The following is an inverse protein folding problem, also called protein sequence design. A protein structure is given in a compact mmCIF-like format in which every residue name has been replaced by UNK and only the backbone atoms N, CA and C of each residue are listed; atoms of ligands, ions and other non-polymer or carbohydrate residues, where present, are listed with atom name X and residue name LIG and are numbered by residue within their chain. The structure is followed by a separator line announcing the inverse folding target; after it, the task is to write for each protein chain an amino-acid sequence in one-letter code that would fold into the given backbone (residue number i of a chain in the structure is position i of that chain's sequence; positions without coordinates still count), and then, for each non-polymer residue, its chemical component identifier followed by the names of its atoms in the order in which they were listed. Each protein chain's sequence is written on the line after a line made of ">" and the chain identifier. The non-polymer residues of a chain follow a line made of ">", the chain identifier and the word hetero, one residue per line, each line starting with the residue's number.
data_IF_415900533764
#
_entry.id   IF_415900533764
#
_cell.length_a   1.000
_cell.length_b   1.000
_cell.length_c   1.000
_cell.angle_alpha   90.00
_cell.angle_beta   90.00
_cell.angle_gamma   90.00
#
_symmetry.space_group_name_H-M   'P 1'
#
loop_
_entity.id
_entity.type
_entity.pdbx_description
1 polymer ?
#
# COMPACT_ATOMS: atom_id res chain seq x y z
N UNK A 1 69.01 51.82 -50.75
CA UNK A 1 69.18 50.47 -50.64
C UNK A 1 68.19 49.19 -51.06
N UNK A 2 67.12 49.94 -50.16
CA UNK A 2 65.61 49.08 -50.43
C UNK A 2 65.36 48.90 -51.85
N UNK A 3 65.39 49.41 -53.12
CA UNK A 3 64.90 49.54 -54.13
C UNK A 3 66.33 48.80 -55.45
N UNK A 4 67.32 48.07 -54.74
CA UNK A 4 68.41 47.69 -55.52
C UNK A 4 67.99 45.91 -55.39
N UNK A 5 67.68 45.78 -54.18
CA UNK A 5 67.20 43.93 -53.63
C UNK A 5 66.00 43.74 -54.48
N UNK A 6 64.90 44.72 -54.52
CA UNK A 6 63.75 45.00 -55.58
C UNK A 6 63.90 44.23 -56.90
N UNK A 7 64.73 45.20 -57.47
CA UNK A 7 65.31 45.34 -59.16
C UNK A 7 66.16 43.58 -59.09
N UNK A 8 66.60 43.17 -58.16
CA UNK A 8 67.45 41.83 -58.36
C UNK A 8 66.61 41.05 -58.09
N UNK A 9 65.56 40.90 -57.14
CA UNK A 9 64.62 40.18 -56.96
C UNK A 9 63.58 39.98 -58.48
N UNK A 10 63.07 40.92 -59.04
CA UNK A 10 61.90 40.95 -59.71
C UNK A 10 62.14 39.75 -61.10
N UNK A 11 63.56 39.41 -61.39
CA UNK A 11 63.57 38.10 -62.48
C UNK A 11 63.68 36.91 -61.84
N UNK A 12 63.68 36.47 -60.41
CA UNK A 12 63.32 35.60 -59.58
C UNK A 12 61.26 34.71 -59.35
N UNK A 13 60.96 34.75 -60.75
CA UNK A 13 59.58 34.25 -60.68
C UNK A 13 59.40 33.35 -60.96
N UNK A 14 58.93 32.53 -60.13
CA UNK A 14 58.77 31.08 -60.81
C UNK A 14 57.69 30.78 -61.85
N UNK A 15 57.83 30.08 -62.86
CA UNK A 15 57.86 29.62 -63.89
C UNK A 15 55.68 29.60 -63.84
N UNK A 16 54.71 29.65 -64.27
CA UNK A 16 53.34 29.94 -64.31
C UNK A 16 53.11 28.36 -64.09
N UNK A 17 54.02 27.19 -65.18
CA UNK A 17 53.57 26.29 -64.75
C UNK A 17 53.85 25.32 -62.80
N UNK A 18 55.21 25.97 -62.82
CA UNK A 18 55.61 25.59 -61.19
C UNK A 18 54.33 26.13 -60.45
N UNK A 19 53.84 27.41 -60.55
CA UNK A 19 52.96 28.04 -59.55
C UNK A 19 51.32 27.34 -59.52
N UNK A 20 50.70 26.73 -61.17
CA UNK A 20 49.77 26.09 -61.12
C UNK A 20 50.02 25.01 -60.49
N UNK A 21 50.63 23.91 -60.47
CA UNK A 21 51.05 22.70 -60.34
C UNK A 21 51.15 22.72 -58.56
N UNK A 22 51.84 23.85 -58.10
CA UNK A 22 51.70 24.03 -56.67
C UNK A 22 50.21 24.75 -56.25
N UNK A 23 49.71 25.23 -56.77
CA UNK A 23 48.25 25.65 -56.64
C UNK A 23 47.59 23.88 -56.52
N UNK A 24 47.84 23.60 -57.34
CA UNK A 24 47.13 22.03 -57.65
C UNK A 24 47.28 21.18 -56.31
N UNK A 25 48.35 21.07 -56.57
CA UNK A 25 49.08 20.27 -55.36
C UNK A 25 48.60 20.52 -54.11
N UNK A 26 48.18 22.03 -53.43
CA UNK A 26 47.65 22.72 -52.05
C UNK A 26 46.59 22.59 -51.91
N UNK A 27 45.97 22.49 -53.24
CA UNK A 27 44.27 22.58 -53.53
C UNK A 27 43.91 20.88 -52.90
N UNK A 28 44.74 20.12 -53.39
CA UNK A 28 44.37 18.49 -53.47
C UNK A 28 44.67 18.10 -52.10
N UNK A 29 45.90 18.96 -51.33
CA UNK A 29 46.16 18.77 -49.87
C UNK A 29 45.02 19.13 -49.04
N UNK A 30 44.06 20.88 -49.20
CA UNK A 30 43.46 21.02 -48.49
C UNK A 30 42.48 20.02 -48.79
N UNK A 31 41.77 19.77 -49.92
CA UNK A 31 40.61 18.96 -50.06
C UNK A 31 40.74 17.57 -49.18
N UNK A 32 41.86 16.94 -49.26
CA UNK A 32 41.94 15.66 -48.39
C UNK A 32 42.40 16.14 -47.18
N UNK A 33 42.48 17.18 -46.33
CA UNK A 33 42.30 17.70 -44.60
C UNK A 33 40.92 17.90 -44.50
N UNK A 34 40.24 18.70 -45.05
CA UNK A 34 38.56 18.96 -45.32
C UNK A 34 38.03 17.52 -45.19
N UNK A 35 38.63 16.15 -45.68
CA UNK A 35 37.84 15.12 -45.95
C UNK A 35 38.40 13.81 -44.41
N UNK A 36 39.58 14.46 -43.85
CA UNK A 36 39.62 13.46 -42.24
C UNK A 36 38.31 13.50 -41.88
N UNK A 37 37.92 11.97 -41.28
CA UNK A 37 36.98 11.43 -41.07
C UNK A 37 36.34 12.22 -39.87
N UNK A 38 35.41 12.89 -39.98
CA UNK A 38 34.07 12.92 -38.88
C UNK A 38 33.13 12.37 -38.21
N UNK A 39 33.80 10.92 -39.10
CA UNK A 39 32.74 10.06 -38.88
C UNK A 39 33.22 9.39 -37.71
N UNK A 40 34.43 9.39 -36.88
CA UNK A 40 35.07 9.01 -35.68
C UNK A 40 34.58 9.87 -34.54
N UNK A 41 34.63 11.55 -34.42
CA UNK A 41 34.24 11.74 -33.49
C UNK A 41 32.15 11.73 -33.97
N UNK A 42 31.88 11.90 -34.73
CA UNK A 42 30.46 11.72 -34.44
C UNK A 42 30.25 10.70 -34.43
N UNK A 43 30.52 9.23 -34.39
CA UNK A 43 30.22 8.29 -33.44
C UNK A 43 30.59 7.62 -32.72
N UNK A 44 31.20 8.30 -32.32
CA UNK A 44 31.61 8.66 -30.53
C UNK A 44 30.61 9.50 -29.88
N UNK A 45 30.31 10.59 -30.52
CA UNK A 45 29.24 11.70 -29.59
C UNK A 45 27.64 10.32 -29.99
N UNK A 46 27.34 9.98 -30.83
CA UNK A 46 26.13 9.24 -31.37
C UNK A 46 26.01 8.03 -30.47
N UNK A 47 27.27 7.69 -29.87
CA UNK A 47 27.42 6.65 -28.66
C UNK A 47 27.36 6.97 -27.14
N UNK A 48 27.79 7.85 -27.21
CA UNK A 48 27.88 8.53 -26.24
C UNK A 48 26.50 8.97 -25.77
N UNK A 49 25.59 9.69 -26.32
CA UNK A 49 24.04 10.30 -26.05
C UNK A 49 23.29 8.54 -25.95
N UNK A 50 23.66 7.54 -26.85
CA UNK A 50 23.29 6.21 -26.91
C UNK A 50 22.73 6.18 -25.49
N UNK A 51 24.56 6.14 -24.63
CA UNK A 51 24.68 5.48 -23.57
C UNK A 51 23.85 6.45 -22.60
N UNK A 52 23.80 7.90 -22.41
CA UNK A 52 23.11 8.24 -21.44
C UNK A 52 21.93 8.25 -21.61
N UNK A 53 21.31 7.76 -22.90
CA UNK A 53 19.74 7.47 -23.28
C UNK A 53 19.42 6.09 -22.33
N UNK A 54 20.54 5.72 -22.82
CA UNK A 54 19.98 4.01 -21.95
C UNK A 54 19.91 4.29 -21.11
N UNK A 55 20.83 5.07 -19.95
CA UNK A 55 21.43 5.10 -18.42
C UNK A 55 20.08 6.00 -17.86
N UNK A 56 19.42 6.86 -18.80
CA UNK A 56 18.11 7.57 -18.00
C UNK A 56 17.14 6.42 -18.15
N UNK A 57 16.82 5.58 -19.37
CA UNK A 57 16.20 4.82 -19.58
C UNK A 57 15.92 3.72 -18.11
N UNK A 58 17.07 3.50 -18.10
CA UNK A 58 17.30 2.44 -16.80
C UNK A 58 17.02 3.06 -15.45
N UNK A 59 17.52 4.13 -15.20
CA UNK A 59 17.23 5.12 -13.98
C UNK A 59 15.61 5.11 -13.65
N UNK A 60 15.15 5.93 -15.22
CA UNK A 60 13.46 6.33 -15.04
C UNK A 60 12.90 4.81 -14.58
N UNK A 61 12.98 3.34 -15.30
CA UNK A 61 12.23 2.24 -14.79
C UNK A 61 12.33 1.82 -13.79
N UNK A 62 14.24 2.19 -12.82
CA UNK A 62 14.01 1.70 -11.86
C UNK A 62 13.22 2.45 -10.75
N UNK A 63 12.97 4.07 -11.01
CA UNK A 63 12.33 4.65 -10.42
C UNK A 63 10.90 4.52 -10.34
N UNK A 64 10.36 4.01 -11.84
CA UNK A 64 8.53 3.52 -11.80
C UNK A 64 8.76 2.52 -11.56
N UNK A 65 9.59 1.45 -11.32
CA UNK A 65 9.41 -0.40 -10.42
C UNK A 65 9.40 0.09 -8.81
N UNK A 66 10.19 1.04 -8.20
CA UNK A 66 10.00 1.47 -6.93
C UNK A 66 8.82 2.00 -6.09
N UNK A 67 8.62 2.92 -7.61
CA UNK A 67 7.04 3.41 -7.22
C UNK A 67 5.68 2.86 -7.58
N UNK A 68 5.38 1.41 -7.78
CA UNK A 68 4.58 0.80 -8.29
C UNK A 68 3.94 -0.11 -7.01
N UNK A 69 2.78 0.58 -7.19
CA UNK A 69 2.37 -1.00 -5.73
C UNK A 69 2.09 -1.89 -6.25
N UNK A 70 2.60 -3.22 -5.05
CA UNK A 70 2.32 -4.42 -5.36
C UNK A 70 1.81 -5.35 -4.15
N UNK A 71 1.01 -4.48 -3.35
CA UNK A 71 0.58 -4.91 -2.46
C UNK A 71 -0.66 -3.84 -1.63
N UNK A 72 -1.59 -4.09 -0.89
CA UNK A 72 -2.07 -2.73 -0.26
C UNK A 72 -2.65 -4.18 0.98
N UNK A 73 -2.42 -2.86 2.12
CA UNK A 73 -2.46 -3.32 3.52
C UNK A 73 -3.97 -2.06 4.03
N UNK A 74 -4.88 -3.41 4.43
CA UNK A 74 -6.01 -1.88 5.10
C UNK A 74 -6.26 -2.65 6.62
N UNK A 75 -6.90 -1.82 7.73
CA UNK A 75 -6.71 -1.89 9.36
C UNK A 75 -7.84 -1.34 8.83
N UNK A 76 -8.98 -2.19 9.60
CA UNK A 76 -10.42 -2.06 9.54
C UNK A 76 -10.68 -2.11 10.92
N UNK A 77 -10.41 -1.25 11.86
CA UNK A 77 -11.60 -0.57 13.22
C UNK A 77 -12.34 0.25 13.10
N UNK A 78 -12.15 0.74 14.62
CA UNK A 78 -12.56 2.49 14.31
C UNK A 78 -10.86 3.58 14.81
N UNK A 79 -10.27 3.39 14.10
CA UNK A 79 -9.98 4.11 12.83
C UNK A 79 -10.15 3.02 11.65
N UNK A 80 -9.99 3.55 10.51
CA UNK A 80 -9.94 2.78 9.24
C UNK A 80 -8.88 3.42 7.80
N UNK A 81 -8.32 2.70 7.85
CA UNK A 81 -6.78 3.15 7.14
C UNK A 81 -6.10 2.06 6.03
N UNK A 82 -5.75 2.45 4.80
CA UNK A 82 -5.01 1.46 3.85
C UNK A 82 -3.97 2.48 3.42
N UNK A 83 -2.92 1.48 3.62
CA UNK A 83 -1.41 1.44 3.05
C UNK A 83 -1.29 0.61 2.18
N UNK A 84 -0.63 1.70 0.59
CA UNK A 84 -0.08 0.99 -0.18
C UNK A 84 1.39 0.45 0.11
N UNK A 85 1.83 -0.99 -0.76
CA UNK A 85 3.37 -0.67 -0.61
C UNK A 85 3.85 -1.77 -1.83
N UNK A 86 5.27 -1.29 -2.12
CA UNK A 86 5.41 -1.22 -3.05
C UNK A 86 6.55 -3.02 -2.97
N UNK A 87 7.37 -3.35 -3.76
CA UNK A 87 7.85 -4.51 -4.22
C UNK A 87 8.64 -5.20 -2.94
N UNK A 88 9.92 -3.95 -2.45
CA UNK A 88 10.23 -3.97 -1.14
C UNK A 88 9.55 -4.12 0.32
N UNK A 89 8.46 -3.98 0.28
CA UNK A 89 7.30 -3.29 1.08
C UNK A 89 7.73 -2.11 2.21
N UNK A 90 7.79 -1.10 1.38
CA UNK A 90 7.92 -0.17 1.60
C UNK A 90 6.39 1.06 1.57
N UNK A 91 6.09 1.15 1.87
CA UNK A 91 5.05 2.20 2.28
C UNK A 91 5.19 3.22 1.12
N UNK A 92 4.63 3.02 0.16
CA UNK A 92 4.03 4.17 -0.94
C UNK A 92 3.22 4.91 -0.98
N UNK A 93 1.79 5.03 0.15
CA UNK A 93 0.94 5.98 0.22
C UNK A 93 -0.22 5.34 1.47
N UNK A 94 -0.37 6.31 2.16
CA UNK A 94 -1.17 6.14 3.72
C UNK A 94 -2.95 6.63 3.46
N UNK A 95 -3.70 6.44 3.12
CA UNK A 95 -5.12 6.41 2.76
C UNK A 95 -6.11 6.72 3.77
N UNK A 96 -7.06 7.29 4.71
CA UNK A 96 -7.71 7.34 5.59
C UNK A 96 -9.05 7.26 4.69
N UNK A 97 -9.71 6.59 5.65
CA UNK A 97 -10.97 5.97 4.81
C UNK A 97 -12.70 6.47 5.82
N UNK A 98 -12.22 6.98 7.13
CA UNK A 98 -13.45 7.84 7.97
C UNK A 98 -12.24 8.81 8.48
N UNK A 99 -13.36 9.83 9.56
CA UNK A 99 -12.62 10.89 10.33
C UNK A 99 -11.63 10.48 11.02
N UNK A 100 -11.55 9.30 12.03
CA UNK A 100 -10.70 8.95 12.94
C UNK A 100 -9.68 8.52 12.24
N UNK A 101 -9.44 8.02 11.18
CA UNK A 101 -8.25 7.54 10.52
C UNK A 101 -7.58 8.81 10.25
N UNK A 102 -8.19 9.50 9.51
CA UNK A 102 -7.45 10.94 8.84
C UNK A 102 -7.10 11.77 10.21
N UNK A 103 -8.19 11.80 11.66
CA UNK A 103 -7.15 12.39 12.93
C UNK A 103 -6.03 10.82 13.18
N UNK A 104 -5.96 9.89 13.33
CA UNK A 104 -4.68 9.30 13.35
C UNK A 104 -3.60 9.46 12.11
N UNK A 105 -3.98 9.45 10.79
CA UNK A 105 -2.70 9.76 10.26
C UNK A 105 -2.13 11.15 10.18
N UNK A 106 -2.79 12.30 10.38
CA UNK A 106 -2.16 13.67 10.54
C UNK A 106 -0.87 13.98 10.93
N UNK A 107 -0.24 13.17 12.04
CA UNK A 107 0.69 13.01 12.82
C UNK A 107 1.95 12.22 12.08
N UNK A 108 2.27 11.03 11.22
CA UNK A 108 2.36 10.02 11.53
C UNK A 108 3.04 10.10 9.54
N UNK A 109 4.17 10.06 9.82
CA UNK A 109 4.94 10.13 8.47
C UNK A 109 5.60 8.69 7.96
N UNK A 110 4.41 8.17 7.18
CA UNK A 110 4.57 6.20 7.16
C UNK A 110 4.94 6.44 5.61
N UNK A 111 4.89 7.36 4.82
CA UNK A 111 6.00 6.85 3.50
C UNK A 111 7.26 7.00 3.15
N UNK A 112 7.87 5.89 2.80
CA UNK A 112 9.15 5.08 2.33
C UNK A 112 9.48 4.39 3.67
N UNK A 113 8.92 4.18 4.57
CA UNK A 113 8.93 3.55 5.94
C UNK A 113 8.48 1.87 5.47
N UNK A 114 9.32 0.92 6.25
CA UNK A 114 9.07 -0.49 5.84
C UNK A 114 7.80 -0.51 6.68
N UNK A 115 6.56 -1.37 5.57
CA UNK A 115 5.42 -1.63 5.98
C UNK A 115 5.64 -2.23 7.87
N UNK A 116 5.83 -3.01 8.24
CA UNK A 116 5.76 -3.05 9.55
C UNK A 116 5.96 -2.26 10.57
N UNK A 117 7.12 -1.42 10.22
CA UNK A 117 6.99 -0.18 11.11
C UNK A 117 6.07 0.79 11.17
N UNK A 118 5.57 1.04 9.86
CA UNK A 118 4.39 1.51 9.71
C UNK A 118 2.67 1.67 10.05
N UNK A 119 3.10 0.20 10.07
CA UNK A 119 1.69 -0.74 11.02
C UNK A 119 2.06 -0.36 12.52
N UNK A 120 3.61 -0.19 13.32
CA UNK A 120 3.69 -0.72 14.29
C UNK A 120 3.43 0.93 15.00
N UNK A 121 3.27 2.00 14.02
CA UNK A 121 2.98 3.58 14.46
C UNK A 121 1.61 3.86 14.33
N UNK A 122 1.04 3.13 13.53
CA UNK A 122 -0.51 3.26 13.29
C UNK A 122 -1.29 2.39 14.92
N UNK A 123 -0.90 1.60 15.10
CA UNK A 123 -1.55 0.59 15.98
C UNK A 123 -1.08 1.43 17.79
N UNK A 124 0.47 1.60 17.60
CA UNK A 124 0.92 2.89 18.87
C UNK A 124 -0.18 3.73 18.96
N UNK A 125 -0.37 4.87 17.83
CA UNK A 125 -1.20 5.95 17.81
C UNK A 125 -2.76 4.86 18.35
N UNK A 126 -3.68 4.03 17.58
CA UNK A 126 -4.61 3.84 18.14
C UNK A 126 -4.48 3.58 19.42
N UNK A 127 -3.89 3.09 19.96
CA UNK A 127 -3.60 2.76 21.23
C UNK A 127 -3.51 4.41 22.22
N UNK A 128 -2.77 5.40 21.46
CA UNK A 128 -2.89 6.54 22.45
C UNK A 128 -4.30 7.35 22.39
N UNK A 129 -4.95 6.80 20.90
CA UNK A 129 -6.15 7.83 20.97
C UNK A 129 -7.29 6.97 21.65
N UNK A 130 -7.23 5.90 22.49
CA UNK A 130 -7.86 5.01 22.50
C UNK A 130 -8.99 4.08 22.00
N UNK A 131 -8.32 4.41 20.95
CA UNK A 131 -9.50 3.20 20.01
C UNK A 131 -9.32 1.56 20.10
N UNK A 132 -8.17 1.29 20.94
CA UNK A 132 -7.83 0.00 21.28
C UNK A 132 -8.29 0.61 22.97
N UNK A 133 -9.07 -0.67 23.56
CA UNK A 133 -9.68 -0.27 25.03
C UNK A 133 -8.64 -1.64 25.97
N UNK A 134 -8.48 -1.51 27.17
CA UNK A 134 -7.74 -2.30 28.08
C UNK A 134 -8.36 -3.61 28.10
N UNK A 135 -9.70 -3.60 27.85
CA UNK A 135 -10.35 -5.16 28.18
C UNK A 135 -9.74 -6.02 27.19
N UNK A 136 -9.41 -5.93 26.30
CA UNK A 136 -8.81 -6.88 25.45
C UNK A 136 -9.56 -7.38 24.29
N UNK A 137 -10.84 -6.66 23.90
CA UNK A 137 -11.94 -7.01 23.42
C UNK A 137 -12.23 -5.57 22.11
N UNK A 138 -11.38 -5.75 21.63
CA UNK A 138 -11.07 -4.37 20.38
C UNK A 138 -10.63 -5.49 19.32
N UNK A 139 -11.29 -5.00 18.44
CA UNK A 139 -10.78 -6.07 16.98
C UNK A 139 -10.12 -5.16 16.01
N UNK A 140 -9.10 -5.58 15.69
CA UNK A 140 -8.19 -5.23 14.54
C UNK A 140 -8.55 -5.87 13.19
N UNK A 141 -9.50 -5.57 12.36
CA UNK A 141 -9.30 -6.44 11.17
C UNK A 141 -8.24 -5.82 10.14
N UNK A 142 -7.62 -6.91 9.43
CA UNK A 142 -6.92 -6.65 8.27
C UNK A 142 -6.80 -7.60 7.13
N UNK A 143 -7.20 -6.60 5.86
CA UNK A 143 -7.25 -7.32 4.74
C UNK A 143 -6.01 -6.66 3.94
N UNK A 144 -5.34 -8.12 3.50
CA UNK A 144 -4.15 -7.99 2.68
C UNK A 144 -4.44 -8.61 0.94
N UNK A 145 -3.76 -7.96 0.37
CA UNK A 145 -4.31 -7.89 -1.06
C UNK A 145 -3.06 -8.46 -1.64
N UNK A 146 -2.52 -9.00 -2.25
CA UNK A 146 -1.05 -8.90 -3.47
C UNK A 146 -1.59 -9.59 -4.21
N UNK A 147 -0.85 -9.83 -5.69
CA UNK A 147 -0.79 -9.95 -6.93
C UNK A 147 0.07 -12.13 -6.65
N UNK A 148 0.17 -11.87 -6.18
CA UNK A 148 0.92 -13.34 -5.59
C UNK A 148 1.07 -14.04 -4.09
N UNK A 149 0.45 -14.95 -4.20
CA UNK A 149 0.08 -15.83 -2.83
C UNK A 149 1.02 -16.06 -1.84
N UNK A 150 2.35 -16.48 -2.61
CA UNK A 150 3.41 -16.65 -1.68
C UNK A 150 3.98 -15.21 -1.12
N UNK A 151 3.55 -14.22 -1.82
CA UNK A 151 4.55 -12.92 -1.29
C UNK A 151 3.38 -12.31 -0.51
N UNK A 152 2.22 -12.53 -0.59
CA UNK A 152 0.45 -12.19 0.57
C UNK A 152 1.32 -13.06 1.93
N UNK A 153 1.34 -14.29 1.76
CA UNK A 153 1.29 -15.06 3.07
C UNK A 153 2.64 -14.43 3.62
N UNK A 154 3.64 -14.59 2.93
CA UNK A 154 5.11 -13.46 4.12
C UNK A 154 4.43 -12.35 4.42
N UNK A 155 3.63 -11.50 3.96
CA UNK A 155 2.93 -10.31 4.07
C UNK A 155 2.39 -10.60 5.65
N UNK A 156 1.44 -11.23 5.41
CA UNK A 156 0.23 -11.34 6.48
C UNK A 156 0.91 -11.94 7.94
N UNK A 157 1.93 -12.71 7.83
CA UNK A 157 2.78 -13.06 9.08
C UNK A 157 3.43 -11.54 9.45
N UNK A 158 3.98 -11.06 8.97
CA UNK A 158 4.80 -10.06 9.31
C UNK A 158 3.69 -8.64 9.85
N UNK A 159 3.21 -8.60 9.26
CA UNK A 159 1.82 -7.33 9.31
C UNK A 159 1.17 -7.94 10.67
N UNK A 160 0.83 -9.37 11.10
CA UNK A 160 0.09 -9.99 12.37
C UNK A 160 1.60 -9.92 13.37
N UNK A 161 2.89 -10.08 13.54
CA UNK A 161 3.58 -10.22 14.22
C UNK A 161 4.18 -8.62 14.75
N UNK A 162 3.97 -7.50 13.50
CA UNK A 162 3.89 -6.02 14.23
C UNK A 162 3.08 -5.41 14.80
N UNK A 163 1.72 -5.93 14.57
CA UNK A 163 0.82 -5.22 15.31
C UNK A 163 1.10 -6.04 16.74
N UNK A 164 1.11 -7.54 16.90
CA UNK A 164 1.23 -8.05 18.05
C UNK A 164 2.04 -7.40 18.94
N UNK A 165 3.46 -7.07 18.34
CA UNK A 165 5.17 -6.58 19.25
C UNK A 165 4.38 -5.23 19.17
N UNK A 166 3.10 -4.41 18.66
CA UNK A 166 3.00 -2.43 18.91
C UNK A 166 2.22 -2.47 20.49
N UNK A 167 1.28 -3.85 20.18
CA UNK A 167 0.12 -3.95 21.37
C UNK A 167 1.13 -4.24 22.45
N UNK A 168 2.09 -5.37 22.65
CA UNK A 168 2.80 -5.83 23.43
C UNK A 168 3.66 -4.89 24.46
N UNK A 169 4.62 -3.82 23.28
CA UNK A 169 5.13 -2.67 23.68
C UNK A 169 4.46 -1.37 24.37
N UNK A 170 2.70 -1.28 23.65
CA UNK A 170 1.84 -0.41 24.54
C UNK A 170 1.44 -0.95 25.80
N UNK A 171 1.24 -2.14 26.05
CA UNK A 171 0.77 -3.43 27.30
C UNK A 171 -0.56 -3.18 26.95
N UNK A 172 -1.04 -3.38 25.55
CA UNK A 172 -2.60 -3.66 25.56
C UNK A 172 -2.53 -4.97 25.05
N UNK A 173 -3.97 -5.34 25.07
CA UNK A 173 -4.44 -6.44 24.28
C UNK A 173 -5.09 -6.38 23.03
N UNK A 174 -5.69 -7.02 22.09
CA UNK A 174 -6.77 -6.88 21.16
C UNK A 174 -6.63 -8.44 20.32
N UNK A 175 -8.06 -8.35 19.85
CA UNK A 175 -8.30 -9.50 18.59
C UNK A 175 -8.10 -8.97 17.21
N UNK A 176 -6.31 -9.54 16.75
CA UNK A 176 -6.57 -9.50 15.21
C UNK A 176 -7.25 -10.65 14.12
N UNK A 177 -7.81 -10.05 13.34
CA UNK A 177 -8.53 -10.62 12.36
C UNK A 177 -8.36 -10.44 11.40
N UNK A 178 -7.66 -11.37 10.30
CA UNK A 178 -7.00 -11.09 9.40
C UNK A 178 -7.31 -12.10 8.00
N UNK A 179 -7.13 -11.29 7.13
CA UNK A 179 -7.91 -12.01 5.52
C UNK A 179 -7.26 -11.55 4.54
N UNK A 180 -7.30 -12.97 3.73
CA UNK A 180 -6.26 -12.49 2.25
C UNK A 180 -7.48 -12.50 0.97
N UNK A 181 -7.25 -11.06 0.47
CA UNK A 181 -8.20 -10.68 -0.46
C UNK A 181 -7.46 -10.42 -1.53
N UNK A 182 -8.06 -10.20 -3.18
CA UNK A 182 -7.44 -9.83 -4.16
C UNK A 182 -6.82 -8.86 -4.43
N UNK A 183 -6.63 -8.62 -5.34
CA UNK A 183 -6.36 -7.03 -5.97
C UNK A 183 -7.21 -6.29 -6.57
N UNK A 184 -8.03 -7.17 -6.97
CA UNK A 184 -9.58 -6.36 -7.95
C UNK A 184 -10.32 -6.01 -6.76
N UNK A 185 -10.45 -5.95 -5.55
CA UNK A 185 -10.73 -5.77 -4.34
C UNK A 185 -10.92 -4.20 -4.39
N UNK A 186 -8.83 -4.20 -4.05
CA UNK A 186 -8.50 -3.03 -3.80
C UNK A 186 -8.90 -1.42 -4.79
N UNK A 187 -9.14 -2.14 -5.97
CA UNK A 187 -9.90 -1.33 -6.82
C UNK A 187 -11.04 -0.77 -6.78
N UNK A 188 -12.14 -2.03 -6.78
CA UNK A 188 -13.61 -1.42 -6.51
C UNK A 188 -13.49 -1.00 -4.94
N UNK A 189 -12.90 -1.24 -4.30
CA UNK A 189 -12.87 -0.35 -2.67
C UNK A 189 -12.96 0.95 -2.55
N UNK A 190 -11.89 1.30 -3.49
CA UNK A 190 -11.43 2.92 -4.01
C UNK A 190 -12.47 3.64 -4.58
N UNK A 191 -13.20 3.02 -5.93
CA UNK A 191 -13.97 3.62 -6.51
C UNK A 191 -15.70 4.20 -5.73
N UNK A 192 -15.57 3.04 -4.53
CA UNK A 192 -16.32 3.19 -3.44
C UNK A 192 -16.10 4.26 -2.04
N UNK A 193 -14.82 4.07 -1.62
CA UNK A 193 -13.83 5.28 -1.14
C UNK A 193 -14.39 4.58 0.29
N UNK A 194 -14.19 3.47 0.31
CA UNK A 194 -13.86 2.13 1.66
C UNK A 194 -12.74 1.36 1.65
N UNK A 195 -12.18 1.54 2.47
CA UNK A 195 -10.86 0.08 2.21
C UNK A 195 -11.50 -1.44 2.06
N UNK A 196 -10.40 -1.89 1.33
CA UNK A 196 -10.71 -3.36 0.83
C UNK A 196 -11.06 -4.69 1.51
N UNK A 197 -11.01 -4.92 2.83
CA UNK A 197 -11.02 -5.53 3.94
C UNK A 197 -12.68 -5.00 4.28
N UNK A 198 -13.29 -3.41 4.52
CA UNK A 198 -14.57 -3.17 4.82
C UNK A 198 -15.51 -3.73 4.07
N UNK A 199 -15.11 -3.64 1.95
CA UNK A 199 -15.97 -4.28 0.86
C UNK A 199 -15.59 -5.54 1.40
N UNK A 200 -15.14 -6.46 1.37
CA UNK A 200 -14.71 -7.61 1.66
C UNK A 200 -15.93 -8.20 2.82
N UNK A 201 -15.94 -7.83 3.94
CA UNK A 201 -17.06 -7.99 4.81
C UNK A 201 -18.33 -7.70 4.23
N UNK A 202 -18.62 -6.30 3.85
CA UNK A 202 -20.33 -6.09 2.98
C UNK A 202 -20.96 -6.87 1.96
N UNK A 203 -19.37 -7.56 0.76
CA UNK A 203 -19.88 -9.18 0.53
C UNK A 203 -20.29 -10.22 0.52
N UNK A 204 -19.21 -10.44 1.73
CA UNK A 204 -20.11 -11.35 2.87
C UNK A 204 -21.44 -11.50 3.78
N UNK A 205 -21.53 -10.14 4.03
CA UNK A 205 -22.78 -9.68 4.05
C UNK A 205 -24.21 -10.29 3.45
N UNK A 206 -23.81 -9.50 1.93
CA UNK A 206 -24.78 -9.61 0.96
C UNK A 206 -25.11 -11.12 0.16
N UNK A 207 -23.98 -11.55 0.63
CA UNK A 207 -23.93 -12.78 0.33
C UNK A 207 -24.75 -13.69 0.86
N UNK A 208 -24.97 -13.56 2.07
CA UNK A 208 -25.86 -14.28 3.06
C UNK A 208 -27.36 -13.43 3.42
N UNK A 209 -27.18 -12.17 3.12
CA UNK A 209 -28.79 -11.42 2.81
C UNK A 209 -28.58 -10.27 1.73
N UNK A 210 -29.21 -11.12 0.33
CA UNK A 210 -29.18 -10.19 -0.68
C UNK A 210 -30.01 -9.13 -0.96
N UNK A 211 -31.02 -9.09 0.28
CA UNK A 211 -31.54 -7.55 0.41
C UNK A 211 -31.57 -6.66 0.56
N UNK A 212 -29.85 -6.81 1.13
CA UNK A 212 -28.74 -5.27 1.74
C UNK A 212 -28.38 -5.01 0.16
N UNK A 213 -28.01 -3.70 0.27
CA UNK A 213 -27.15 -3.25 -0.57
C UNK A 213 -25.67 -2.94 -0.29
N UNK A 214 -24.83 -2.09 -0.95
CA UNK A 214 -23.76 -2.00 -0.90
C UNK A 214 -23.44 -0.13 0.15
N UNK A 215 -24.30 0.33 -0.62
CA UNK A 215 -24.69 1.74 -0.33
C UNK A 215 -25.05 1.45 1.00
N UNK A 216 -25.96 0.99 1.25
CA UNK A 216 -26.46 0.76 3.16
C UNK A 216 -25.34 0.35 4.35
N UNK A 217 -24.86 -0.40 3.41
CA UNK A 217 -23.57 -1.05 4.60
C UNK A 217 -21.92 -0.11 4.89
N UNK A 218 -22.32 1.19 3.78
CA UNK A 218 -20.86 1.67 3.77
C UNK A 218 -20.88 2.55 4.79
N UNK A 219 -21.90 2.46 5.29
CA UNK A 219 -21.94 3.99 6.96
C UNK A 219 -21.98 3.17 8.04
N UNK A 220 -21.93 1.83 8.09
CA UNK A 220 -21.70 0.99 9.25
C UNK A 220 -20.42 0.50 9.49
N UNK A 221 -20.16 0.43 10.96
CA UNK A 221 -18.74 -0.08 11.43
C UNK A 221 -18.29 -1.36 10.97
N UNK A 222 -17.44 -1.42 10.48
CA UNK A 222 -16.72 -3.28 10.39
C UNK A 222 -16.91 -4.24 11.48
N UNK A 223 -17.14 -3.60 12.74
CA UNK A 223 -17.86 -4.73 13.63
C UNK A 223 -18.68 -4.81 13.66
N UNK A 224 -19.73 -4.10 13.57
CA UNK A 224 -21.26 -4.25 12.95
C UNK A 224 -20.95 -5.18 11.92
N UNK A 225 -20.63 -5.26 10.77
CA UNK A 225 -20.70 -5.89 9.49
C UNK A 225 -20.20 -6.97 9.69
N UNK A 226 -19.27 -7.72 10.83
CA UNK A 226 -18.89 -8.52 11.15
C UNK A 226 -19.53 -9.52 12.40
N UNK A 227 -20.48 -8.64 13.19
CA UNK A 227 -21.49 -9.47 14.07
C UNK A 227 -22.70 -9.94 12.98
N UNK A 228 -23.13 -9.15 11.94
CA UNK A 228 -23.80 -9.63 11.39
C UNK A 228 -23.54 -11.05 10.22
N UNK A 229 -22.57 -10.49 9.90
CA UNK A 229 -22.13 -12.03 9.06
C UNK A 229 -22.10 -13.29 10.15
N UNK A 230 -21.75 -13.28 11.40
CA UNK A 230 -21.91 -14.52 12.16
C UNK A 230 -23.18 -14.91 12.45
N UNK A 231 -23.84 -13.57 12.70
CA UNK A 231 -25.48 -13.98 13.20
C UNK A 231 -25.99 -15.07 11.91
N UNK A 232 -26.03 -14.79 10.53
CA UNK A 232 -26.70 -14.50 9.57
C UNK A 232 -26.36 -16.56 9.48
N UNK A 233 -24.74 -16.43 9.55
CA UNK A 233 -24.13 -17.61 9.01
C UNK A 233 -24.60 -18.52 10.02
N UNK A 234 -24.75 -18.43 11.33
CA UNK A 234 -25.35 -19.40 12.62
C UNK A 234 -26.61 -19.82 12.49
N UNK A 235 -27.63 -18.97 12.20
CA UNK A 235 -29.04 -18.88 11.87
C UNK A 235 -29.07 -19.37 10.55
N UNK A 236 -28.30 -19.75 9.42
CA UNK A 236 -28.35 -20.85 8.20
C UNK A 236 -27.51 -21.62 8.52
N UNK A 237 -26.93 -22.15 10.15
CA UNK A 237 -26.19 -23.12 9.89
C UNK A 237 -27.56 -23.99 11.31
N UNK A 238 -28.48 -23.17 12.10
CA UNK A 238 -29.07 -23.90 12.84
C UNK A 238 -30.22 -24.90 12.68
N UNK A 239 -30.10 -26.05 11.34
CA UNK A 239 -30.77 -26.90 11.58
C UNK A 239 -30.27 -28.05 10.60
N UNK A 240 -29.64 -29.08 11.30
CA UNK A 240 -28.62 -30.27 10.61
C UNK A 240 -27.32 -30.25 10.84
N UNK A 241 -26.83 -31.56 11.64
CA UNK A 241 -25.57 -32.13 12.54
C UNK A 241 -24.41 -31.77 10.80
N UNK A 242 -23.60 -31.11 11.58
CA UNK A 242 -22.23 -31.29 10.69
C UNK A 242 -22.01 -31.71 9.05
N UNK A 243 -22.57 -30.41 8.53
CA UNK A 243 -22.76 -29.86 6.95
C UNK A 243 -21.14 -29.45 7.47
N UNK A 244 -20.78 -29.15 5.67
CA UNK A 244 -19.15 -29.52 5.37
C UNK A 244 -18.78 -28.03 5.83
N UNK A 245 -17.88 -28.34 6.47
CA UNK A 245 -16.27 -27.69 6.30
C UNK A 245 -16.66 -26.86 5.13
N UNK A 246 -16.59 -25.77 4.99
CA UNK A 246 -16.55 -24.69 3.71
C UNK A 246 -14.68 -25.10 3.29
N UNK A 247 -14.83 -25.94 2.73
CA UNK A 247 -13.34 -26.27 1.90
C UNK A 247 -12.38 -25.03 2.19
N UNK A 248 -11.65 -25.60 3.23
CA UNK A 248 -10.37 -25.52 3.39
C UNK A 248 -9.50 -25.63 2.33
N UNK A 249 -9.23 -24.64 1.21
CA UNK A 249 -8.39 -24.38 0.46
C UNK A 249 -7.15 -25.37 1.59
N UNK A 250 -6.36 -26.07 0.36
CA UNK A 250 -5.74 -27.30 0.86
C UNK A 250 -4.67 -26.81 1.60
N UNK A 251 -4.43 -27.78 2.41
CA UNK A 251 -2.95 -27.59 3.66
C UNK A 251 -2.09 -27.89 2.44
N UNK A 252 -1.32 -27.00 2.55
CA UNK A 252 -0.03 -26.84 1.69
C UNK A 252 1.03 -26.04 2.53
N UNK A 253 2.16 -26.40 2.20
CA UNK A 253 3.72 -26.09 3.64
C UNK A 253 3.89 -25.16 3.24
N UNK A 254 3.67 -24.00 4.20
CA UNK A 254 4.02 -22.93 4.16
C UNK A 254 3.72 -21.61 4.91
N UNK A 255 2.52 -21.33 5.73
CA UNK A 255 1.77 -20.93 6.35
C UNK A 255 2.10 -19.47 7.36
N UNK A 256 2.48 -18.53 7.46
CA UNK A 256 1.81 -17.81 7.96
C UNK A 256 0.32 -17.53 8.26
N UNK A 257 -0.85 -17.55 8.73
CA UNK A 257 -2.32 -17.90 9.11
C UNK A 257 -2.06 -16.97 10.58
N UNK A 258 -2.95 -15.56 10.01
CA UNK A 258 -3.65 -14.84 11.30
C UNK A 258 -4.46 -15.77 12.36
N UNK A 259 -3.85 -14.91 13.59
CA UNK A 259 -4.66 -15.59 14.97
C UNK A 259 -5.57 -16.08 15.05
N UNK A 260 -6.41 -15.30 14.45
CA UNK A 260 -7.77 -15.50 14.28
C UNK A 260 -8.38 -15.90 12.75
N UNK A 261 -8.56 -17.17 12.40
CA UNK A 261 -9.12 -17.48 11.14
C UNK A 261 -10.80 -17.35 10.34
N UNK A 262 -11.45 -16.83 11.13
CA UNK A 262 -12.64 -16.56 11.59
C UNK A 262 -13.26 -15.55 12.26
N UNK A 263 -14.26 -15.00 11.17
CA UNK A 263 -15.06 -13.46 12.32
C UNK A 263 -15.78 -14.13 13.45
N UNK A 264 -16.00 -15.55 13.39
CA UNK A 264 -16.62 -16.58 14.50
C UNK A 264 -15.99 -16.39 16.06
N UNK A 265 -14.70 -16.55 16.05
CA UNK A 265 -13.32 -16.80 16.99
C UNK A 265 -13.04 -15.52 17.27
N UNK A 266 -13.11 -14.60 16.36
CA UNK A 266 -12.30 -13.29 16.63
C UNK A 266 -13.90 -12.61 17.78
N UNK A 267 -14.57 -12.82 17.13
CA UNK A 267 -16.03 -12.43 17.97
C UNK A 267 -15.57 -12.93 19.39
N UNK A 268 -16.08 -14.32 19.17
CA UNK A 268 -15.77 -15.02 20.43
C UNK A 268 -14.92 -14.70 21.84
N UNK A 269 -13.50 -14.03 21.39
CA UNK A 269 -12.43 -14.24 21.60
C UNK A 269 -12.78 -12.67 22.37
N UNK A 270 -13.08 -11.79 21.50
CA UNK A 270 -13.71 -10.19 21.89
C UNK A 270 -14.39 -10.21 23.30
N UNK A 271 -15.40 -11.06 22.96
CA UNK A 271 -16.61 -11.25 23.65
C UNK A 271 -15.90 -11.39 24.76
N UNK A 272 -14.95 -12.64 25.26
CA UNK A 272 -14.52 -13.59 25.75
C UNK A 272 -13.40 -12.79 26.63
N UNK A 273 -12.83 -11.74 26.24
CA UNK A 273 -12.07 -10.29 26.57
C UNK A 273 -12.92 -9.33 27.49
N UNK A 274 -14.02 -9.10 26.96
CA UNK A 274 -14.95 -8.15 27.72
C UNK A 274 -15.30 -8.45 28.54
N UNK A 275 -15.80 -9.68 29.07
CA UNK A 275 -16.51 -10.29 30.25
C UNK A 275 -15.27 -10.25 31.53
N UNK A 276 -14.21 -10.93 30.74
CA UNK A 276 -13.11 -10.52 31.58
C UNK A 276 -12.34 -9.86 32.45
N UNK A 277 -13.02 -8.73 31.84
CA UNK A 277 -12.89 -7.74 32.01
C UNK A 277 -13.51 -6.83 32.75
N UNK A 278 -14.56 -7.25 32.75
CA UNK A 278 -16.02 -6.65 33.64
C UNK A 278 -16.07 -7.32 34.73
N UNK A 279 -15.68 -8.31 34.94
CA UNK A 279 -15.55 -9.26 35.85
C UNK A 279 -14.44 -8.74 37.14
N UNK A 280 -13.40 -8.34 36.83
CA UNK A 280 -12.63 -7.73 36.82
C UNK A 280 -12.63 -6.42 37.97
N UNK A 281 -13.31 -5.77 37.14
CA UNK A 281 -13.91 -4.33 37.42
C UNK A 281 -15.06 -4.05 38.38
N UNK A 282 -15.54 -5.14 38.87
CA UNK A 282 -16.51 -5.80 39.51
C UNK A 282 -17.83 -4.65 39.47
N UNK A 283 -18.22 -4.47 37.96
CA UNK A 283 -19.31 -3.87 36.98
C UNK A 283 -19.90 -5.78 37.20
N UNK A 284 -21.32 -5.84 37.97
CA UNK A 284 -22.30 -6.78 37.64
C UNK A 284 -22.64 -6.36 36.11
N UNK A 285 -23.33 -7.22 35.09
CA UNK A 285 -23.74 -7.35 34.12
C UNK A 285 -25.29 -6.43 33.85
N UNK A 286 -25.70 -5.22 34.24
CA UNK A 286 -26.32 -4.31 33.91
C UNK A 286 -27.10 -5.07 33.10
N UNK A 287 -28.42 -5.46 33.74
CA UNK A 287 -29.62 -6.22 32.73
C UNK A 287 -30.04 -5.58 32.22
N UNK A 288 -29.88 -5.69 30.18
CA UNK A 288 -30.76 -5.60 29.44
C UNK A 288 -32.03 -5.58 29.39
N UNK A 289 -32.72 -5.34 30.61
CA UNK A 289 -34.23 -5.00 30.58
C UNK A 289 -34.62 -4.62 30.06
N UNK A 290 -36.22 -3.88 29.29
CA UNK A 290 -36.18 -2.27 28.98
C UNK A 290 -36.60 -1.92 29.77
N UNK A 291 -36.13 -0.34 29.68
CA UNK A 291 -36.73 0.38 30.77
C UNK A 291 -38.21 0.70 30.37
N UNK A 292 -39.33 0.08 30.49
CA UNK A 292 -40.87 1.09 30.35
C UNK A 292 -40.79 1.22 31.52
N UNK A 293 -41.56 2.38 31.38
CA UNK A 293 -42.54 3.40 32.64
C UNK A 293 -41.61 3.47 33.78
N UNK A 294 -40.77 5.16 33.53
CA UNK A 294 -40.95 6.18 34.85
C UNK A 294 -40.91 6.89 34.05
N UNK A 295 -41.80 7.60 32.98
CA UNK A 295 -42.00 8.67 32.40
C UNK A 295 -43.29 9.46 31.92
N UNK A 296 -44.53 9.12 33.08
CA UNK A 296 -45.49 9.87 33.62
C UNK A 296 -45.84 10.18 34.90
N UNK A 297 -45.18 10.38 35.80
CA UNK A 297 -45.79 11.41 36.91
C UNK A 297 -45.04 12.82 37.18
N UNK A 298 -44.54 13.74 36.34
CA UNK A 298 -44.14 14.62 36.60
C UNK A 298 -44.92 15.48 35.64
N UNK A 299 -45.93 15.56 35.02
CA UNK A 299 -47.53 16.52 34.41
C UNK A 299 -48.10 16.37 35.42
N UNK A 300 -48.37 16.52 36.43
CA UNK A 300 -49.22 16.35 37.57
C UNK A 300 -49.28 17.77 38.39
N UNK A 301 -48.19 17.96 39.05
CA UNK A 301 -47.98 19.52 39.83
C UNK A 301 -46.78 20.23 39.35
N UNK A 302 -47.07 20.96 38.36
CA UNK A 302 -46.93 22.46 38.45
C UNK A 302 -47.59 22.87 37.34
#
# INVERSE_FOLDING_TARGET
>A
MKTQIRKAMDPIRADDALIGTTREALSRHQEQRARTPQRGVRRRLVTTMAVLLSCLLVVAGSVAFLRFPTAAISLDATPSVEIQVNAFRRVLSAEAFNPEGEALLEGLQLEGRPATQAIQAIIAADVQAGYVQADGASIISVATASGSDRLRTKLEAKVEEAIHEALGESGQEAVVYGEAIGLERVEEARELQITPGKLNLIQKLIELDPTKTIEDLMDMEPAGIMKQVVELRQAAHGSDEKGPDVTEGEDEPGKPDFAEKTLEKALEKAAKAAEKSARKEGVAPESIAPRTEQAQETIRQT
#
